data_IF_307617110342
#
_entry.id   IF_307617110342
#
_cell.length_a   1.000
_cell.length_b   1.000
_cell.length_c   1.000
_cell.angle_alpha   90.00
_cell.angle_beta   90.00
_cell.angle_gamma   90.00
#
_symmetry.space_group_name_H-M   'P 1'
#
loop_
_entity.id
_entity.type
_entity.pdbx_description
1 polymer ?
#
# COMPACT_ATOMS: atom_id res chain seq x y z
N UNK A 1 13.79 -4.48 -1.46
CA UNK A 1 12.48 -5.06 -1.48
C UNK A 1 11.72 -4.92 -2.89
N UNK A 2 11.87 -4.13 -3.59
CA UNK A 2 11.41 -3.99 -5.03
C UNK A 2 12.26 -4.99 -6.18
N UNK A 3 13.29 -5.23 -6.14
CA UNK A 3 14.47 -6.34 -7.11
C UNK A 3 13.33 -7.61 -6.54
N UNK A 4 13.06 -7.64 -5.30
CA UNK A 4 12.79 -9.07 -5.55
C UNK A 4 11.57 -9.24 -5.51
N UNK A 5 10.71 -8.40 -4.92
CA UNK A 5 9.05 -8.45 -5.34
C UNK A 5 8.98 -8.27 -7.52
N UNK A 6 9.94 -7.41 -7.71
CA UNK A 6 9.91 -7.21 -9.44
C UNK A 6 9.89 -8.87 -9.98
N UNK A 7 11.13 -9.75 -9.49
CA UNK A 7 11.68 -10.89 -9.88
C UNK A 7 10.54 -11.83 -9.77
N UNK A 8 10.06 -11.84 -8.47
CA UNK A 8 8.49 -12.54 -7.90
C UNK A 8 7.79 -12.56 -9.58
N UNK A 9 7.18 -11.19 -9.46
CA UNK A 9 6.13 -10.87 -10.26
C UNK A 9 6.98 -11.54 -12.05
N UNK A 10 8.10 -11.38 -12.59
CA UNK A 10 8.59 -11.31 -13.72
C UNK A 10 8.52 -12.81 -13.80
N UNK A 11 8.64 -13.76 -12.99
CA UNK A 11 9.22 -14.90 -12.98
C UNK A 11 7.94 -15.64 -12.78
N UNK A 12 6.42 -15.49 -12.26
CA UNK A 12 5.28 -15.54 -12.15
C UNK A 12 5.43 -16.93 -11.18
N UNK A 13 6.24 -16.34 -10.38
CA UNK A 13 6.82 -17.34 -8.61
C UNK A 13 5.44 -17.07 -7.63
N UNK A 14 5.18 -16.01 -7.56
CA UNK A 14 4.19 -15.39 -6.87
C UNK A 14 3.47 -14.46 -7.40
N UNK A 15 2.34 -13.75 -5.97
CA UNK A 15 1.71 -13.01 -6.22
C UNK A 15 1.95 -11.99 -5.53
N UNK A 16 2.10 -10.71 -6.39
CA UNK A 16 2.23 -9.31 -5.48
C UNK A 16 1.61 -8.81 -4.54
N UNK A 17 0.59 -8.50 -3.66
CA UNK A 17 -0.18 -7.92 -2.78
C UNK A 17 0.08 -6.56 -2.32
N UNK A 18 -0.79 -5.37 -2.25
CA UNK A 18 -0.54 -4.25 -1.70
C UNK A 18 -0.77 -2.91 -2.54
N UNK A 19 0.12 -1.86 -2.53
CA UNK A 19 0.33 -0.74 -3.42
C UNK A 19 1.53 -0.54 -4.07
N UNK A 20 1.61 0.31 -5.12
CA UNK A 20 3.21 0.17 -5.73
C UNK A 20 3.80 0.71 -4.73
N UNK A 21 5.34 0.22 -5.17
CA UNK A 21 6.44 0.24 -4.27
C UNK A 21 7.18 1.68 -4.82
N UNK A 22 7.80 1.77 -3.74
CA UNK A 22 8.63 3.49 -3.54
C UNK A 22 9.43 3.73 -5.35
N UNK A 23 9.75 3.07 -5.64
CA UNK A 23 10.36 3.30 -7.33
C UNK A 23 12.01 3.25 -6.98
N UNK A 24 12.77 3.26 -6.13
CA UNK A 24 13.68 3.39 -6.17
C UNK A 24 14.77 2.41 -7.00
N UNK A 25 15.50 2.56 -8.01
CA UNK A 25 15.88 1.91 -9.59
C UNK A 25 17.16 2.16 -8.78
N UNK A 26 18.04 2.85 -8.51
CA UNK A 26 19.18 2.87 -8.40
C UNK A 26 20.36 2.34 -7.15
N UNK A 27 21.60 2.40 -7.38
CA UNK A 27 22.30 1.73 -6.31
C UNK A 27 23.55 3.07 -6.08
N UNK A 28 24.41 2.87 -4.54
CA UNK A 28 24.79 3.94 -4.18
C UNK A 28 25.93 3.32 -3.66
N UNK A 29 27.18 3.79 -3.38
CA UNK A 29 28.24 3.75 -2.99
C UNK A 29 28.82 4.41 -1.93
N UNK A 30 29.23 4.14 -0.89
CA UNK A 30 30.19 4.80 0.03
C UNK A 30 31.40 5.18 0.06
N UNK A 31 31.85 6.23 -0.33
CA UNK A 31 33.11 6.65 -0.52
C UNK A 31 34.09 7.13 0.25
N UNK A 32 34.94 6.80 1.22
CA UNK A 32 35.17 7.30 2.29
C UNK A 32 36.43 8.50 1.97
N UNK A 33 36.29 9.86 2.59
CA UNK A 33 37.47 10.61 1.86
C UNK A 33 38.49 10.58 2.30
N UNK A 34 39.14 9.75 3.36
CA UNK A 34 40.88 9.81 3.94
C UNK A 34 41.02 9.43 2.85
N UNK A 35 40.85 8.83 1.44
CA UNK A 35 41.59 8.25 0.25
C UNK A 35 42.62 10.22 -0.13
N UNK A 36 41.74 10.82 0.12
CA UNK A 36 41.75 12.18 -0.96
C UNK A 36 42.88 13.04 -0.11
N UNK A 37 42.76 13.10 1.52
CA UNK A 37 43.26 13.53 2.43
C UNK A 37 45.17 13.22 3.06
N UNK A 38 45.66 14.08 3.53
CA UNK A 38 47.05 13.13 4.04
C UNK A 38 46.65 13.21 5.49
N UNK A 39 45.47 14.03 5.81
CA UNK A 39 44.60 13.69 7.59
C UNK A 39 43.91 13.26 7.30
N UNK A 40 43.78 12.41 8.75
CA UNK A 40 42.22 11.89 8.07
C UNK A 40 41.07 12.49 8.60
N UNK A 41 40.75 12.28 7.80
CA UNK A 41 39.02 12.92 7.56
C UNK A 41 37.73 12.09 7.79
N UNK A 42 37.06 12.14 9.30
CA UNK A 42 35.97 11.90 9.29
C UNK A 42 34.46 11.64 8.51
N UNK A 43 34.73 11.51 7.40
CA UNK A 43 33.68 11.66 6.25
C UNK A 43 33.28 10.81 4.99
N UNK A 44 31.88 10.57 4.59
CA UNK A 44 32.00 9.70 3.55
C UNK A 44 31.06 10.57 2.53
N UNK A 45 31.46 10.26 1.26
CA UNK A 45 30.53 10.22 0.19
C UNK A 45 29.28 9.24 -0.09
N UNK A 46 28.15 9.39 -0.46
CA UNK A 46 27.37 8.78 -0.78
C UNK A 46 26.89 9.08 -2.59
N UNK A 47 27.23 7.92 -3.05
CA UNK A 47 26.95 8.50 -4.73
C UNK A 47 26.35 7.35 -5.61
N UNK A 48 25.02 7.63 -6.08
CA UNK A 48 25.01 6.51 -7.23
C UNK A 48 25.63 5.99 -8.47
N UNK A 49 26.21 5.04 -8.07
CA UNK A 49 27.24 4.15 -9.09
C UNK A 49 26.66 3.35 -10.59
N UNK A 50 25.16 3.25 -10.15
CA UNK A 50 24.40 2.50 -11.11
C UNK A 50 22.77 2.34 -11.00
N UNK A 51 21.80 2.04 -12.03
CA UNK A 51 20.75 1.59 -12.15
C UNK A 51 20.61 0.43 -12.41
N UNK A 52 19.35 -0.07 -11.86
CA UNK A 52 19.09 -1.77 -11.46
C UNK A 52 17.80 -2.05 -12.44
N UNK A 53 17.49 -3.19 -13.33
CA UNK A 53 16.25 -3.66 -14.19
C UNK A 53 16.30 -4.43 -14.03
N UNK A 54 14.74 -4.44 -14.22
CA UNK A 54 14.43 -6.57 -14.54
C UNK A 54 14.73 -6.85 -15.28
N UNK A 55 14.19 -8.49 -15.30
CA UNK A 55 14.86 -9.80 -15.90
C UNK A 55 14.19 -9.20 -17.57
N UNK A 56 12.95 -8.45 -17.58
CA UNK A 56 11.94 -7.99 -18.47
C UNK A 56 12.65 -6.56 -19.52
N UNK A 57 13.81 -6.00 -18.84
CA UNK A 57 14.63 -4.92 -19.27
C UNK A 57 14.11 -3.45 -18.36
N UNK A 58 12.79 -3.54 -17.62
CA UNK A 58 12.04 -2.73 -17.25
C UNK A 58 12.83 -1.98 -15.64
N UNK A 59 13.37 -0.91 -15.72
CA UNK A 59 13.29 -0.55 -14.72
C UNK A 59 12.16 -0.11 -12.89
N UNK A 60 12.55 -0.20 -12.30
CA UNK A 60 11.73 -0.20 -11.19
C UNK A 60 11.73 2.10 -10.91
N UNK A 61 13.01 2.63 -11.53
CA UNK A 61 12.84 3.86 -11.36
C UNK A 61 11.64 4.90 -11.20
N UNK A 62 11.36 5.53 -10.15
CA UNK A 62 10.15 6.43 -10.22
C UNK A 62 8.57 5.80 -10.11
N UNK A 63 8.53 4.62 -10.99
CA UNK A 63 7.34 3.51 -11.08
C UNK A 63 7.05 2.31 -10.27
N UNK A 64 8.32 1.93 -9.21
CA UNK A 64 8.28 0.42 -8.54
C UNK A 64 7.92 -0.68 -9.20
N UNK A 65 7.13 -1.12 -7.96
CA UNK A 65 6.48 -2.19 -8.73
C UNK A 65 5.57 -2.27 -8.37
N UNK A 66 4.60 -2.07 -9.45
CA UNK A 66 3.06 -2.34 -9.62
C UNK A 66 2.29 -3.55 -9.07
N UNK A 67 1.65 -3.62 -8.08
CA UNK A 67 0.98 -5.14 -7.38
C UNK A 67 0.22 -5.97 -8.32
N UNK A 68 0.38 -7.11 -8.34
CA UNK A 68 -0.92 -7.96 -8.81
C UNK A 68 -2.45 -7.86 -8.47
N UNK A 69 -2.64 -7.76 -7.40
CA UNK A 69 -3.80 -7.17 -7.17
C UNK A 69 -3.48 -6.11 -5.93
N UNK A 70 -4.14 -5.00 -6.06
CA UNK A 70 -4.20 -3.99 -5.41
C UNK A 70 -4.67 -3.87 -3.83
N UNK A 71 -4.17 -3.34 -3.10
CA UNK A 71 -4.93 -3.19 -1.56
C UNK A 71 -4.57 -1.85 -1.20
N UNK A 72 -5.70 -1.36 -0.49
CA UNK A 72 -5.74 0.30 -0.22
C UNK A 72 -4.66 0.71 0.57
N UNK A 73 -3.89 1.68 0.60
CA UNK A 73 -2.99 1.93 1.77
C UNK A 73 -3.22 3.74 1.76
N UNK A 74 -2.61 3.71 3.03
CA UNK A 74 -2.93 5.43 3.30
C UNK A 74 -1.81 6.52 2.59
N UNK A 75 -0.73 5.72 2.11
CA UNK A 75 0.68 6.14 1.30
C UNK A 75 0.14 7.00 0.37
N UNK A 76 0.27 8.21 0.48
CA UNK A 76 0.82 8.67 -1.13
C UNK A 76 1.91 8.95 -2.02
N UNK A 77 2.09 8.19 -2.91
CA UNK A 77 3.50 7.82 -4.11
C UNK A 77 3.71 9.01 -4.33
N UNK A 78 2.61 10.03 -4.59
CA UNK A 78 3.13 11.24 -5.11
C UNK A 78 4.02 11.80 -4.46
N UNK A 79 3.51 11.69 -3.39
CA UNK A 79 4.22 12.65 -2.12
C UNK A 79 5.70 11.97 -1.62
N UNK A 80 5.43 10.91 -1.19
CA UNK A 80 6.79 9.83 -0.65
C UNK A 80 7.59 8.91 -1.41
N UNK A 81 6.85 8.87 -3.00
CA UNK A 81 8.00 8.30 -3.82
C UNK A 81 9.22 8.73 -4.55
N UNK A 82 10.11 7.99 -5.03
CA UNK A 82 11.25 8.09 -5.82
C UNK A 82 10.69 9.41 -6.63
N UNK A 83 9.66 9.28 -7.50
CA UNK A 83 8.94 10.03 -8.14
C UNK A 83 8.96 11.63 -7.64
N UNK A 84 8.59 11.53 -6.57
CA UNK A 84 8.52 12.94 -5.59
C UNK A 84 10.01 13.90 -5.63
N UNK A 85 10.96 13.16 -5.23
CA UNK A 85 12.61 13.52 -4.81
C UNK A 85 12.50 14.90 -6.58
N UNK A 86 13.37 16.15 -6.19
CA UNK A 86 13.79 16.62 -6.89
C UNK A 86 14.41 16.34 -7.95
N UNK A 87 16.05 15.57 -8.32
CA UNK A 87 16.44 15.16 -8.88
C UNK A 87 16.71 14.04 -8.90
N UNK A 88 15.94 12.82 -8.62
CA UNK A 88 15.83 11.62 -9.11
C UNK A 88 15.96 11.09 -10.70
N UNK A 89 16.83 10.38 -11.13
CA UNK A 89 17.08 9.94 -12.11
C UNK A 89 15.51 9.67 -12.68
N UNK A 90 15.77 9.84 -14.32
CA UNK A 90 14.09 9.40 -14.54
C UNK A 90 14.21 7.82 -15.10
N UNK A 91 13.06 7.60 -15.25
CA UNK A 91 12.59 6.04 -15.82
C UNK A 91 12.97 5.80 -17.16
N UNK A 92 14.10 4.45 -17.23
CA UNK A 92 14.29 3.97 -18.22
C UNK A 92 14.13 2.57 -18.38
N UNK A 93 14.71 2.36 -20.07
CA UNK A 93 14.71 0.54 -19.63
C UNK A 93 15.46 0.50 -20.61
N UNK A 94 15.95 -1.04 -21.00
CA UNK A 94 17.14 -1.50 -21.93
C UNK A 94 16.43 -3.22 -22.18
N UNK A 95 17.08 -3.61 -22.59
CA UNK A 95 16.53 -5.04 -23.43
C UNK A 95 16.83 -6.17 -22.67
N UNK A 96 15.54 -6.89 -22.44
CA UNK A 96 15.30 -7.91 -21.62
C UNK A 96 16.37 -9.08 -21.76
N UNK A 97 16.62 -9.88 -21.02
CA UNK A 97 17.29 -10.91 -21.04
C UNK A 97 16.12 -12.11 -21.21
N UNK A 98 16.84 -13.15 -21.84
CA UNK A 98 15.78 -14.61 -22.13
C UNK A 98 15.99 -15.23 -20.49
N UNK A 99 14.71 -15.29 -20.18
CA UNK A 99 14.01 -16.24 -18.71
C UNK A 99 13.03 -16.78 -19.21
N UNK A 100 13.05 -18.31 -18.22
CA UNK A 100 11.75 -19.02 -18.35
C UNK A 100 11.13 -18.55 -17.36
N UNK A 101 9.88 -18.19 -17.47
CA UNK A 101 8.72 -17.82 -16.60
C UNK A 101 8.68 -19.10 -16.01
N UNK A 102 7.98 -19.22 -14.78
CA UNK A 102 8.07 -20.55 -13.40
C UNK A 102 6.62 -21.35 -14.13
N UNK A 103 6.80 -22.61 -14.13
CA UNK A 103 5.52 -23.40 -14.39
C UNK A 103 4.11 -23.32 -13.73
N UNK A 104 4.54 -22.40 -12.80
CA UNK A 104 3.18 -22.12 -11.82
C UNK A 104 3.21 -23.54 -10.97
N UNK A 105 2.39 -23.71 -10.08
CA UNK A 105 1.13 -24.68 -9.96
C UNK A 105 0.47 -24.87 -10.60
N UNK A 106 0.27 -26.09 -11.64
CA UNK A 106 -1.06 -26.04 -12.41
C UNK A 106 -2.63 -26.29 -12.18
N UNK A 107 -2.55 -26.01 -10.31
CA UNK A 107 -3.96 -25.54 -9.55
C UNK A 107 -4.16 -24.07 -9.93
N UNK A 108 -3.32 -23.04 -9.19
CA UNK A 108 -3.32 -21.95 -8.95
C UNK A 108 -4.12 -21.22 -9.98
N UNK A 109 -5.25 -20.55 -9.31
CA UNK A 109 -5.97 -19.72 -10.27
C UNK A 109 -5.49 -18.47 -11.17
N UNK A 110 -5.90 -17.85 -12.38
CA UNK A 110 -5.48 -16.89 -12.61
C UNK A 110 -5.63 -15.65 -11.73
N UNK A 111 -4.48 -15.26 -12.17
CA UNK A 111 -4.28 -13.87 -11.35
C UNK A 111 -5.13 -13.34 -10.85
N UNK A 112 -6.11 -12.70 -12.35
CA UNK A 112 -7.54 -11.55 -12.44
C UNK A 112 -7.98 -12.01 -12.01
N UNK A 113 -8.76 -13.49 -11.58
CA UNK A 113 -9.69 -14.37 -10.88
C UNK A 113 -9.44 -13.71 -9.56
N UNK A 114 -8.27 -13.84 -8.49
CA UNK A 114 -7.68 -13.67 -7.45
C UNK A 114 -8.06 -11.88 -7.54
N UNK A 115 -7.83 -11.07 -8.18
CA UNK A 115 -8.40 -10.08 -8.21
C UNK A 115 -9.67 -9.54 -8.11
N UNK A 116 -10.25 -10.14 -8.95
CA UNK A 116 -11.93 -9.95 -8.85
C UNK A 116 -12.79 -10.76 -7.70
N UNK A 117 -11.65 -11.56 -6.91
CA UNK A 117 -12.85 -12.17 -6.07
C UNK A 117 -12.36 -11.16 -4.63
N UNK A 118 -10.90 -10.58 -4.65
CA UNK A 118 -10.84 -9.71 -3.65
C UNK A 118 -11.31 -8.37 -3.71
N UNK A 119 -12.06 -7.96 -5.30
CA UNK A 119 -12.39 -6.59 -5.61
C UNK A 119 -14.43 -6.84 -4.75
N UNK A 120 -14.48 -8.23 -5.07
CA UNK A 120 -15.92 -8.33 -4.61
C UNK A 120 -16.28 -8.72 -2.62
N UNK A 121 -14.82 -9.39 -2.33
CA UNK A 121 -14.77 -9.77 -0.60
C UNK A 121 -14.83 -8.10 -0.23
N UNK A 122 -13.85 -7.27 -1.01
CA UNK A 122 -13.77 -5.87 0.07
C UNK A 122 -14.86 -4.88 -0.46
N UNK A 123 -15.85 -5.52 -1.26
CA UNK A 123 -17.17 -4.26 -0.71
C UNK A 123 -17.67 -4.26 0.22
N UNK A 124 -17.89 -5.89 0.86
CA UNK A 124 -18.83 -6.22 2.23
C UNK A 124 -17.78 -6.54 3.37
N UNK A 125 -16.71 -6.30 3.01
CA UNK A 125 -15.80 -6.39 4.00
C UNK A 125 -15.12 -5.11 5.44
N UNK A 126 -16.38 -5.56 6.41
CA UNK A 126 -16.29 -4.13 7.27
C UNK A 126 -14.78 -3.96 7.92
N UNK A 127 -14.16 -4.29 7.53
CA UNK A 127 -12.80 -3.87 8.28
C UNK A 127 -11.98 -3.08 6.61
N UNK A 128 -12.16 -3.31 5.72
CA UNK A 128 -12.24 -3.11 4.48
C UNK A 128 -12.38 -1.57 4.33
N UNK A 129 -13.37 -1.89 4.49
CA UNK A 129 -14.41 -0.63 4.24
C UNK A 129 -14.17 0.53 5.01
N UNK A 130 -14.10 0.18 6.20
CA UNK A 130 -13.12 1.12 7.56
C UNK A 130 -11.96 1.98 6.51
N UNK A 131 -10.76 0.78 6.15
CA UNK A 131 -10.02 0.99 6.05
C UNK A 131 -9.82 2.42 4.92
N UNK A 132 -10.71 2.01 3.47
CA UNK A 132 -10.80 2.86 2.74
C UNK A 132 -11.73 4.34 3.07
N UNK A 133 -12.70 4.43 3.74
CA UNK A 133 -12.67 5.32 4.22
C UNK A 133 -12.03 6.73 5.07
N UNK A 134 -11.25 5.92 6.24
CA UNK A 134 -10.35 6.07 6.65
C UNK A 134 -9.28 6.78 5.92
N UNK A 135 -8.71 6.21 4.89
CA UNK A 135 -7.74 6.47 3.87
C UNK A 135 -8.54 8.11 3.35
N UNK A 136 -9.94 7.85 2.83
CA UNK A 136 -10.66 8.89 2.03
C UNK A 136 -10.39 10.12 2.94
N UNK A 137 -10.87 9.88 4.38
CA UNK A 137 -10.71 10.60 5.09
C UNK A 137 -9.77 11.96 5.55
N UNK A 138 -8.53 10.77 5.36
CA UNK A 138 -6.76 11.25 5.27
C UNK A 138 -6.47 11.99 4.05
N UNK A 139 -7.09 11.75 3.33
CA UNK A 139 -6.68 12.20 1.85
C UNK A 139 -7.29 13.92 2.08
N UNK A 140 -8.31 13.85 2.40
CA UNK A 140 -8.87 15.28 2.24
C UNK A 140 -8.65 15.79 3.35
N UNK A 141 -7.91 15.75 4.48
CA UNK A 141 -7.22 16.44 5.41
C UNK A 141 -6.13 17.14 4.53
N UNK A 142 -5.05 16.12 3.64
CA UNK A 142 -3.75 15.93 3.48
C UNK A 142 -4.14 17.16 1.81
N UNK A 143 -5.14 17.30 1.12
CA UNK A 143 -5.84 18.26 0.01
C UNK A 143 -5.35 19.49 0.66
N UNK A 144 -5.69 20.29 2.13
CA UNK A 144 -5.85 20.89 2.56
C UNK A 144 -4.17 21.88 2.47
N UNK A 145 -4.14 22.67 1.86
CA UNK A 145 -2.62 24.07 2.09
C UNK A 145 -2.57 24.45 2.58
N UNK A 146 -3.71 25.26 3.69
CA UNK A 146 -4.47 26.02 4.46
C UNK A 146 -4.87 26.13 5.70
N UNK A 147 -4.24 26.43 6.80
CA UNK A 147 -4.41 26.18 8.21
C UNK A 147 -4.72 27.65 8.68
N UNK A 148 -6.46 27.53 8.90
CA UNK A 148 -7.29 28.92 9.66
C UNK A 148 -6.19 28.88 11.10
N UNK A 149 -6.15 30.40 11.70
CA UNK A 149 -5.32 30.67 12.89
C UNK A 149 -6.26 30.85 13.87
N UNK A 150 -7.09 31.30 13.09
CA UNK A 150 -8.69 31.55 14.40
C UNK A 150 -8.37 30.39 15.09
N UNK A 151 -8.41 30.65 16.57
CA UNK A 151 -8.90 29.44 17.69
C UNK A 151 -10.08 28.80 17.71
N UNK A 152 -11.20 29.59 17.31
CA UNK A 152 -12.76 28.94 17.55
C UNK A 152 -12.69 28.12 16.48
N UNK A 153 -12.60 28.57 15.05
CA UNK A 153 -12.59 27.75 13.83
C UNK A 153 -11.42 26.43 13.72
N UNK A 154 -10.57 26.61 14.54
CA UNK A 154 -9.57 25.48 14.35
C UNK A 154 -10.63 24.43 16.19
N UNK A 155 -10.99 24.53 16.86
CA UNK A 155 -11.86 23.79 17.93
C UNK A 155 -12.96 23.06 17.00
N UNK A 156 -13.64 23.97 16.49
CA UNK A 156 -13.95 23.50 15.42
C UNK A 156 -14.35 22.27 14.03
N UNK A 157 -13.59 22.64 14.08
CA UNK A 157 -12.61 22.02 13.05
C UNK A 157 -12.69 20.27 13.18
N UNK A 158 -11.50 20.50 14.58
CA UNK A 158 -11.20 19.34 14.96
C UNK A 158 -12.15 18.91 16.17
N UNK A 159 -13.08 18.82 16.15
CA UNK A 159 -14.44 18.26 17.16
C UNK A 159 -14.99 17.83 15.90
N UNK A 160 -15.47 18.39 15.06
CA UNK A 160 -15.90 17.86 13.97
C UNK A 160 -14.89 16.27 13.22
N UNK A 161 -13.90 16.77 12.86
CA UNK A 161 -13.20 15.71 12.53
C UNK A 161 -12.77 14.26 13.44
N UNK A 162 -12.28 15.09 14.74
CA UNK A 162 -12.74 13.71 16.23
C UNK A 162 -14.63 12.82 15.96
N UNK A 163 -15.37 13.95 15.60
CA UNK A 163 -16.83 13.32 15.21
C UNK A 163 -17.07 11.88 14.11
N UNK A 164 -16.19 12.56 13.84
CA UNK A 164 -16.70 11.83 12.08
C UNK A 164 -15.57 10.59 12.21
N UNK A 165 -14.12 10.32 12.83
CA UNK A 165 -13.72 9.42 12.98
C UNK A 165 -14.13 8.14 14.13
N UNK A 166 -14.70 9.33 15.24
CA UNK A 166 -15.43 8.10 16.26
C UNK A 166 -17.01 7.60 14.98
N UNK A 167 -17.52 8.65 14.10
CA UNK A 167 -18.46 7.48 13.89
C UNK A 167 -18.31 6.29 12.56
N UNK A 168 -17.25 6.71 11.82
CA UNK A 168 -16.65 5.87 10.84
C UNK A 168 -16.34 4.52 11.77
N UNK A 169 -16.21 4.56 12.94
CA UNK A 169 -15.68 3.66 13.65
C UNK A 169 -16.35 2.71 14.39
N UNK A 170 -17.67 3.78 15.50
CA UNK A 170 -18.65 3.13 15.52
C UNK A 170 -19.62 2.29 14.03
N UNK A 171 -19.77 2.92 12.67
CA UNK A 171 -20.06 2.46 11.80
C UNK A 171 -19.36 1.13 11.18
N UNK A 172 -18.44 0.33 11.65
CA UNK A 172 -17.56 -0.51 11.54
C UNK A 172 -17.91 -1.52 12.64
N UNK A 173 -18.01 -1.13 13.76
CA UNK A 173 -18.48 -1.62 15.14
C UNK A 173 -19.72 -2.50 15.28
N UNK A 174 -20.50 -1.45 14.62
CA UNK A 174 -22.38 -2.13 14.21
C UNK A 174 -22.21 -3.47 13.06
N UNK A 175 -21.38 -2.90 12.05
CA UNK A 175 -21.19 -4.21 11.05
C UNK A 175 -20.56 -5.11 11.69
N UNK A 176 -19.79 -5.64 12.38
CA UNK A 176 -19.35 -6.28 13.72
C UNK A 176 -19.67 -7.09 14.85
N UNK A 177 -21.33 -5.85 14.92
CA UNK A 177 -21.89 -6.34 16.40
C UNK A 177 -21.37 -6.73 17.57
N UNK A 178 -20.73 -4.93 17.30
CA UNK A 178 -19.46 -4.41 18.56
C UNK A 178 -20.61 -3.68 19.47
N UNK A 179 -20.57 -3.48 20.50
CA UNK A 179 -20.70 -2.38 21.31
C UNK A 179 -20.63 -0.89 20.89
N UNK A 180 -21.09 0.07 20.70
CA UNK A 180 -20.48 1.67 19.70
C UNK A 180 -19.99 2.40 21.26
N UNK A 181 -18.57 3.00 20.50
CA UNK A 181 -17.95 4.08 21.55
C UNK A 181 -18.73 4.93 21.94
N UNK A 182 -18.82 6.28 23.05
CA UNK A 182 -19.39 7.21 23.53
C UNK A 182 -18.15 8.44 23.04
N UNK A 183 -17.51 8.19 22.86
CA UNK A 183 -16.39 9.20 22.98
C UNK A 183 -15.18 8.78 22.28
N UNK A 184 -14.20 9.33 21.43
CA UNK A 184 -12.98 9.87 21.11
C UNK A 184 -11.66 9.08 22.06
N UNK A 185 -11.99 9.32 23.35
CA UNK A 185 -11.04 9.74 24.45
C UNK A 185 -11.39 7.82 24.55
N UNK A 186 -12.14 7.22 24.40
CA UNK A 186 -12.87 5.40 24.79
C UNK A 186 -12.32 4.85 23.30
N UNK A 187 -12.12 5.59 22.47
CA UNK A 187 -10.90 5.20 20.99
C UNK A 187 -10.29 4.87 20.93
N UNK A 188 -9.25 6.24 21.77
CA UNK A 188 -8.01 6.09 21.54
C UNK A 188 -7.40 5.60 23.26
N UNK A 189 -8.43 4.84 24.14
CA UNK A 189 -8.20 3.62 25.18
C UNK A 189 -8.54 2.51 24.88
N UNK A 190 -9.04 2.11 23.67
CA UNK A 190 -9.52 0.80 23.12
C UNK A 190 -7.99 0.33 22.90
N UNK A 191 -8.28 -1.45 23.16
CA UNK A 191 -7.17 -2.12 23.04
C UNK A 191 -7.55 -3.03 21.87
N UNK A 192 -8.54 -2.49 21.20
CA UNK A 192 -9.01 -3.34 19.93
C UNK A 192 -8.38 -2.30 18.83
N UNK A 193 -6.96 -3.68 18.77
CA UNK A 193 -6.13 -3.18 17.95
C UNK A 193 -6.77 -3.43 16.46
N UNK A 194 -6.39 -2.01 15.99
CA UNK A 194 -6.89 -2.35 14.56
C UNK A 194 -6.28 -3.72 13.87
N UNK A 195 -7.20 -4.37 13.57
CA UNK A 195 -6.52 -5.67 12.93
C UNK A 195 -6.33 -5.26 11.62
N UNK A 196 -5.04 -5.66 11.18
CA UNK A 196 -4.02 -5.65 10.01
C UNK A 196 -4.59 -5.80 9.11
N UNK A 197 -5.36 -4.83 7.97
CA UNK A 197 -6.76 -5.24 7.50
C UNK A 197 -6.47 -5.62 6.23
N UNK A 198 -4.72 -5.22 5.79
CA UNK A 198 -4.13 -5.17 4.47
C UNK A 198 -3.47 -6.74 4.58
N UNK A 199 -2.92 -7.12 5.79
CA UNK A 199 -2.64 -8.76 6.30
C UNK A 199 -3.60 -9.84 6.07
N UNK A 200 -4.84 -9.07 6.72
CA UNK A 200 -5.82 -9.98 6.44
C UNK A 200 -6.47 -10.53 4.95
N UNK A 201 -6.43 -8.95 4.43
CA UNK A 201 -7.03 -9.41 3.10
C UNK A 201 -6.18 -10.18 2.05
N UNK A 202 -4.57 -9.80 2.78
CA UNK A 202 -3.37 -10.91 1.67
C UNK A 202 -3.68 -12.36 1.96
N UNK A 203 -4.32 -12.17 3.37
CA UNK A 203 -4.54 -14.24 3.99
C UNK A 203 -5.15 -14.44 3.00
N UNK A 204 -6.71 -13.95 2.64
CA UNK A 204 -7.69 -14.05 2.02
C UNK A 204 -7.67 -14.48 0.59
N UNK A 205 -6.96 -13.88 -0.11
CA UNK A 205 -6.41 -14.25 -1.89
C UNK A 205 -5.65 -15.26 -1.71
N UNK A 206 -4.46 -15.46 -0.32
CA UNK A 206 -3.43 -16.45 -0.42
C UNK A 206 -4.57 -17.82 -0.04
N UNK A 207 -5.25 -17.58 0.69
CA UNK A 207 -6.43 -19.17 0.85
C UNK A 207 -7.02 -19.53 -0.61
N UNK A 208 -7.29 -18.21 -1.02
CA UNK A 208 -8.05 -18.51 -2.48
C UNK A 208 -6.93 -18.85 -3.58
N UNK A 209 -5.88 -18.44 -3.60
CA UNK A 209 -4.51 -18.97 -4.63
C UNK A 209 -4.56 -20.50 -4.33
N UNK A 210 -4.42 -21.10 -2.58
CA UNK A 210 -4.65 -22.43 -2.46
C UNK A 210 -5.91 -23.28 -2.81
N UNK A 211 -6.91 -22.62 -2.57
CA UNK A 211 -8.34 -23.42 -2.27
C UNK A 211 -8.55 -23.33 -3.78
N UNK A 212 -8.52 -22.39 -4.44
CA UNK A 212 -9.34 -21.90 -5.49
C UNK A 212 -10.38 -20.80 -5.48
N UNK A 213 -10.54 -20.11 -6.58
CA UNK A 213 -11.33 -18.81 -6.53
C UNK A 213 -12.92 -19.32 -6.41
N UNK A 214 -13.58 -18.74 -5.15
CA UNK A 214 -15.08 -19.17 -4.67
C UNK A 214 -16.40 -17.85 -4.54
N UNK A 215 -16.25 -18.21 -6.42
CA UNK A 215 -16.91 -16.67 -6.52
C UNK A 215 -18.73 -16.78 -5.11
N UNK A 216 -18.55 -14.91 -4.83
CA UNK A 216 -19.44 -15.20 -3.91
C UNK A 216 -20.69 -15.57 -4.28
N UNK A 217 -22.14 -16.14 -4.16
CA UNK A 217 -23.05 -16.36 -4.62
C UNK A 217 -23.65 -14.72 -4.23
N UNK A 218 -24.42 -14.45 -6.00
CA UNK A 218 -25.14 -12.80 -5.02
C UNK A 218 -25.94 -13.08 -4.20
N UNK A 219 -26.20 -11.99 -2.83
CA UNK A 219 -26.96 -11.94 -2.11
C UNK A 219 -28.50 -11.68 -2.39
N UNK A 220 -29.44 -12.26 -2.38
CA UNK A 220 -30.93 -12.29 -2.62
C UNK A 220 -31.25 -10.95 -1.93
N UNK A 221 -31.10 -9.77 -2.63
CA UNK A 221 -31.94 -8.99 -2.32
C UNK A 221 -33.39 -9.04 -2.11
N UNK A 222 -32.99 -9.05 -0.60
CA UNK A 222 -34.91 -9.14 0.52
C UNK A 222 -35.67 -8.42 0.00
N UNK A 223 -36.43 -8.75 -1.07
CA UNK A 223 -37.52 -8.52 -1.60
C UNK A 223 -38.42 -7.54 -0.18
N UNK A 224 -38.82 -6.32 0.17
CA UNK A 224 -39.84 -6.14 0.60
C UNK A 224 -40.65 -6.41 0.51
N UNK A 225 -41.03 -7.31 1.27
CA UNK A 225 -42.80 -7.10 1.67
C UNK A 225 -43.58 -6.52 2.63
#
# INVERSE_FOLDING_TARGET
>A
SEIFAGAIQDYHRGVILGQTTFGKGTVQNLVPLDRWSPKPVNGQLTVTIGKFYRVTGESTQHRGVEPDVPLASPLDIKEIGESALESALPWDRIAGVPFRMSAGTAAAPPVAALATEEDARAQHDPDYRWLVSDIAAIDSVRGQHSVSLNLKARREERARIEGERLARENSRRAAKNLPPLKSVEELNKSKDEAADVVLEQATQVMADMVTGTHPQPPQKTARAS
#
